data_IF_567654496910
#
_entry.id   IF_567654496910
#
_cell.length_a   1.000
_cell.length_b   1.000
_cell.length_c   1.000
_cell.angle_alpha   90.00
_cell.angle_beta   90.00
_cell.angle_gamma   90.00
#
_symmetry.space_group_name_H-M   'P 1'
#
loop_
_entity.id
_entity.type
_entity.pdbx_description
1 polymer ?
#
# COMPACT_ATOMS: atom_id res chain seq x y z
N UNK A 1 11.06 10.61 6.77
CA UNK A 1 9.50 10.41 6.37
C UNK A 1 9.62 8.85 5.24
N UNK A 2 9.06 8.04 6.01
CA UNK A 2 8.81 6.41 5.05
C UNK A 2 7.79 6.41 4.58
N UNK A 3 7.31 6.47 3.46
CA UNK A 3 5.86 6.02 2.84
C UNK A 3 5.47 4.67 2.51
N UNK A 4 4.47 4.16 3.10
CA UNK A 4 3.96 2.86 3.18
C UNK A 4 2.92 2.87 2.21
N UNK A 5 2.88 2.17 1.10
CA UNK A 5 1.37 2.18 0.21
C UNK A 5 0.97 0.51 0.26
N UNK A 6 0.14 0.34 0.46
CA UNK A 6 -1.13 -0.49 1.22
C UNK A 6 -2.39 -1.17 -0.02
N UNK A 7 -2.23 -2.15 -0.54
CA UNK A 7 -3.77 -2.45 -1.09
C UNK A 7 -3.80 -4.00 -0.80
N UNK A 8 -5.34 -4.18 -1.18
CA UNK A 8 -5.86 -5.82 -0.88
C UNK A 8 -4.82 -6.86 -1.77
N UNK A 9 -4.47 -6.60 -2.85
CA UNK A 9 -3.96 -7.29 -3.81
C UNK A 9 -3.32 -7.12 -5.00
N UNK A 10 -1.90 -7.40 -5.66
CA UNK A 10 -1.29 -7.23 -6.38
C UNK A 10 -1.27 -8.13 -7.60
N UNK A 11 -1.44 -8.22 -8.56
CA UNK A 11 -1.83 -8.71 -9.48
C UNK A 11 -0.94 -7.90 -11.01
N UNK A 12 -0.34 -8.79 -11.97
CA UNK A 12 0.21 -8.06 -13.23
C UNK A 12 -1.17 -7.27 -14.12
N UNK A 13 -0.92 -6.45 -14.78
CA UNK A 13 -2.23 -6.33 -15.85
C UNK A 13 -3.55 -6.03 -14.99
N UNK A 14 -3.37 -5.69 -13.45
CA UNK A 14 -4.68 -5.10 -13.16
C UNK A 14 -4.41 -3.20 -12.77
N UNK A 15 -5.39 -3.04 -12.73
CA UNK A 15 -4.95 -1.61 -12.91
C UNK A 15 -4.81 -0.52 -11.59
N UNK A 16 -5.38 -1.01 -10.37
CA UNK A 16 -4.42 -1.14 -9.36
C UNK A 16 -3.20 -0.94 -9.29
N UNK A 17 -2.97 -2.26 -9.48
CA UNK A 17 -1.69 -2.62 -9.33
C UNK A 17 -0.63 -1.83 -10.32
N UNK A 18 -1.06 -1.64 -11.45
CA UNK A 18 -0.34 -0.47 -12.09
C UNK A 18 -0.05 0.96 -11.49
N UNK A 19 -1.16 1.10 -10.78
CA UNK A 19 -1.09 2.31 -10.31
C UNK A 19 -0.64 2.39 -8.75
N UNK A 20 -0.39 1.42 -8.18
CA UNK A 20 0.27 1.46 -6.98
C UNK A 20 1.69 1.59 -7.29
N UNK A 21 2.30 0.69 -8.27
CA UNK A 21 3.57 0.48 -8.72
C UNK A 21 4.34 1.61 -9.56
N UNK A 22 3.47 2.74 -10.44
CA UNK A 22 3.59 3.66 -11.19
C UNK A 22 3.82 4.97 -9.33
N UNK A 23 3.15 4.68 -8.59
CA UNK A 23 3.42 5.89 -7.40
C UNK A 23 4.32 5.51 -6.37
N UNK A 24 4.52 4.24 -6.38
CA UNK A 24 6.02 3.64 -5.96
C UNK A 24 7.19 4.34 -6.26
N UNK A 25 7.03 4.24 -8.02
CA UNK A 25 8.36 4.83 -8.95
C UNK A 25 8.19 5.86 -8.70
N UNK A 26 7.19 7.04 -8.39
CA UNK A 26 7.43 8.55 -8.72
C UNK A 26 8.12 8.52 -7.23
N UNK A 27 7.66 8.38 -5.91
CA UNK A 27 8.12 8.39 -4.55
C UNK A 27 9.64 8.06 -4.81
N UNK A 28 9.81 7.11 -5.28
CA UNK A 28 11.13 6.45 -4.97
C UNK A 28 12.07 7.68 -5.90
N UNK A 29 11.49 8.59 -7.06
CA UNK A 29 12.46 9.33 -8.08
C UNK A 29 12.84 10.51 -7.45
N UNK A 30 11.71 10.77 -5.98
CA UNK A 30 11.76 11.87 -5.32
C UNK A 30 12.72 11.76 -4.53
N UNK A 31 13.13 11.06 -4.17
CA UNK A 31 13.98 10.18 -2.78
C UNK A 31 13.54 10.19 -1.76
N UNK A 32 11.98 9.72 -1.58
CA UNK A 32 11.33 9.46 -0.43
C UNK A 32 11.80 7.64 -0.34
N UNK A 33 11.58 7.37 0.73
CA UNK A 33 11.60 5.73 0.94
C UNK A 33 10.46 5.18 1.09
N UNK A 34 9.82 4.31 0.18
CA UNK A 34 8.58 3.76 0.17
C UNK A 34 8.85 2.15 -0.15
N UNK A 35 7.53 1.76 1.01
CA UNK A 35 7.07 0.19 0.50
C UNK A 35 6.26 -0.01 0.29
N UNK A 36 5.64 -1.20 -0.15
CA UNK A 36 4.55 -1.80 -0.20
C UNK A 36 4.05 -2.54 0.18
N UNK A 37 2.83 -3.29 0.41
CA UNK A 37 2.25 -4.25 0.96
C UNK A 37 1.00 -5.22 0.42
N UNK A 38 0.88 -6.18 0.12
CA UNK A 38 -0.30 -6.59 -0.17
C UNK A 38 -0.69 -8.22 0.50
N UNK A 39 -2.21 -8.35 0.72
CA UNK A 39 -1.99 -9.76 1.24
C UNK A 39 -1.80 -10.98 0.33
N UNK A 40 -2.34 -10.46 -0.77
CA UNK A 40 -2.50 -11.09 -2.02
C UNK A 40 -1.72 -10.95 -2.70
N UNK A 41 -0.14 -11.07 -3.47
CA UNK A 41 0.62 -10.94 -4.52
C UNK A 41 0.32 -12.16 -5.50
N UNK A 42 0.89 -12.03 -6.35
CA UNK A 42 1.53 -12.29 -7.23
C UNK A 42 3.05 -12.41 -7.50
N UNK A 43 3.46 -13.95 -7.50
CA UNK A 43 5.05 -14.06 -7.31
C UNK A 43 5.98 -13.32 -8.25
N UNK A 44 5.73 -12.55 -9.19
CA UNK A 44 6.53 -11.82 -10.18
C UNK A 44 6.74 -10.23 -9.21
N UNK A 45 5.85 -10.10 -8.58
CA UNK A 45 5.54 -8.71 -7.62
C UNK A 45 5.77 -8.92 -6.52
N UNK A 46 6.11 -10.73 -5.59
CA UNK A 46 6.21 -10.45 -4.17
C UNK A 46 7.92 -9.95 -3.79
N UNK A 47 9.24 -10.25 -4.11
CA UNK A 47 10.26 -9.42 -4.10
C UNK A 47 10.21 -8.06 -3.67
N UNK A 48 9.28 -6.90 -4.13
CA UNK A 48 8.98 -6.08 -3.59
C UNK A 48 8.26 -5.59 -2.41
N UNK A 49 7.61 -6.69 -1.79
CA UNK A 49 6.85 -6.16 -0.92
C UNK A 49 7.42 -6.56 1.27
N UNK A 50 7.58 -5.48 1.50
CA UNK A 50 7.75 -5.37 3.17
C UNK A 50 6.88 -6.40 3.48
N UNK A 51 7.49 -7.05 5.10
CA UNK A 51 6.93 -7.72 5.58
C UNK A 51 5.72 -7.41 5.98
N UNK A 52 4.67 -7.67 6.69
CA UNK A 52 3.63 -7.39 7.53
C UNK A 52 3.91 -6.65 8.84
N UNK A 53 4.72 -7.66 9.49
CA UNK A 53 5.63 -6.95 10.74
C UNK A 53 6.20 -5.76 10.73
N UNK A 54 6.74 -4.99 9.59
CA UNK A 54 7.79 -4.18 9.07
C UNK A 54 6.97 -3.33 9.31
N UNK A 55 5.59 -3.26 7.90
CA UNK A 55 5.11 -1.96 7.51
C UNK A 55 4.05 -2.16 9.06
N UNK A 56 3.38 -2.35 9.80
CA UNK A 56 3.16 -2.35 11.32
C UNK A 56 4.41 -1.25 12.02
N UNK A 57 5.23 -1.93 12.17
CA UNK A 57 6.42 -0.92 12.70
C UNK A 57 6.22 0.38 12.63
N UNK A 58 6.68 0.26 11.09
CA UNK A 58 6.50 1.86 10.07
C UNK A 58 4.83 2.79 10.64
N UNK A 59 4.12 2.06 10.61
CA UNK A 59 3.33 3.06 11.01
C UNK A 59 2.83 3.30 12.05
N UNK A 60 3.57 2.31 13.17
CA UNK A 60 3.53 3.40 14.76
C UNK A 60 4.67 4.57 14.87
N UNK A 61 4.96 4.87 13.50
CA UNK A 61 5.87 6.23 13.50
C UNK A 61 5.21 7.58 13.33
N UNK A 62 4.75 8.20 14.16
CA UNK A 62 3.97 9.12 13.49
C UNK A 62 4.35 10.36 12.55
N UNK A 63 5.82 10.16 11.96
CA UNK A 63 6.03 11.04 11.35
C UNK A 63 6.29 10.59 9.67
N UNK A 64 5.67 9.32 9.45
CA UNK A 64 5.72 8.27 8.38
C UNK A 64 3.83 8.34 7.84
N UNK A 65 3.95 8.09 6.64
CA UNK A 65 2.82 8.35 5.64
C UNK A 65 2.26 6.58 5.51
N UNK A 66 1.03 6.30 5.24
CA UNK A 66 0.29 5.18 4.58
C UNK A 66 -0.69 6.17 3.72
N UNK A 67 -0.51 5.52 2.76
CA UNK A 67 -1.32 5.11 1.67
C UNK A 67 -2.31 4.12 1.49
N UNK A 68 -3.64 4.37 1.64
CA UNK A 68 -3.98 2.52 1.51
C UNK A 68 -4.87 2.93 0.25
N UNK A 69 -4.42 1.78 -0.94
CA UNK A 69 -5.95 1.54 -2.01
C UNK A 69 -6.48 1.08 -1.42
N UNK A 70 -7.68 1.30 -1.24
CA UNK A 70 -9.04 0.83 -1.37
C UNK A 70 -10.44 0.90 -2.22
N UNK A 71 -10.48 -0.58 -2.63
CA UNK A 71 -11.55 -0.91 -3.59
C UNK A 71 -12.46 -1.59 -3.39
N UNK A 72 -12.31 -2.51 -2.01
CA UNK A 72 -13.42 -3.59 -1.91
C UNK A 72 -13.10 -3.52 -0.65
N UNK A 73 -13.80 -4.16 0.45
CA UNK A 73 -14.06 -4.20 1.85
C UNK A 73 -12.62 -5.43 1.97
N UNK A 74 -11.49 -5.03 2.94
CA UNK A 74 -10.57 -5.99 2.86
C UNK A 74 -9.75 -5.75 4.56
N UNK A 75 -10.42 -6.54 5.28
CA UNK A 75 -10.75 -7.18 6.81
C UNK A 75 -9.13 -6.48 7.12
N UNK A 76 -7.96 -7.36 6.64
CA UNK A 76 -6.44 -6.95 7.32
C UNK A 76 -5.87 -5.38 7.10
N UNK A 77 -6.38 -4.55 6.10
CA UNK A 77 -6.18 -3.30 5.73
C UNK A 77 -7.59 -2.87 6.77
N UNK A 78 -7.98 -3.04 7.38
CA UNK A 78 -9.16 -2.59 8.08
C UNK A 78 -8.04 -2.43 9.72
N UNK A 79 -7.64 -3.69 10.15
CA UNK A 79 -6.62 -3.71 11.52
C UNK A 79 -5.59 -2.91 10.99
N UNK A 80 -4.87 -2.89 9.88
CA UNK A 80 -3.93 -2.13 9.90
C UNK A 80 -4.20 -0.23 9.88
N UNK A 81 -4.93 -0.14 9.35
CA UNK A 81 -5.86 1.16 9.44
C UNK A 81 -5.68 1.85 10.97
N UNK A 82 -6.63 0.73 11.57
CA UNK A 82 -6.36 1.22 13.35
C UNK A 82 -5.75 1.25 13.98
N UNK A 83 -4.43 0.75 13.61
CA UNK A 83 -3.33 0.30 13.85
C UNK A 83 -2.25 1.57 13.57
N UNK A 84 -2.29 2.24 13.01
CA UNK A 84 -1.50 3.47 12.59
C UNK A 84 -1.32 4.70 13.34
N UNK A 85 -0.50 5.07 13.70
CA UNK A 85 -0.81 6.42 14.52
C UNK A 85 0.44 7.49 13.88
N UNK A 86 0.46 7.24 12.37
CA UNK A 86 0.92 8.14 11.20
C UNK A 86 0.13 9.00 10.50
N UNK A 87 0.11 9.38 9.43
CA UNK A 87 -0.64 10.12 8.69
C UNK A 87 -1.26 8.90 7.86
N UNK A 88 -2.70 9.26 7.07
CA UNK A 88 -3.50 8.80 6.42
C UNK A 88 -3.78 8.95 5.11
N UNK A 89 -3.57 8.82 4.13
CA UNK A 89 -4.33 8.94 2.70
C UNK A 89 -5.29 8.07 2.08
N UNK A 90 -5.99 8.44 1.99
CA UNK A 90 -7.27 6.86 1.19
C UNK A 90 -7.30 7.10 0.05
N UNK A 91 -6.88 6.59 -1.01
CA UNK A 91 -7.30 6.21 -2.24
C UNK A 91 -8.33 5.70 -2.53
N UNK A 92 -9.83 6.23 -3.09
CA UNK A 92 -10.60 5.23 -3.25
C UNK A 92 -10.59 4.64 -4.94
N UNK A 93 -10.91 3.37 -5.46
CA UNK A 93 -10.70 3.00 -6.24
C UNK A 93 -12.61 2.44 -7.35
N UNK A 94 -13.00 3.62 -7.79
CA UNK A 94 -14.15 3.13 -8.29
C UNK A 94 -13.77 2.13 -9.29
N UNK A 95 -14.76 0.68 -8.85
CA UNK A 95 -14.96 -0.64 -10.09
C UNK A 95 -16.81 -0.44 -9.96
N UNK A 96 -16.26 0.25 -11.93
CA UNK A 96 -17.85 0.11 -12.40
C UNK A 96 -17.92 -1.12 -12.69
N UNK A 97 -19.39 -1.74 -12.39
CA UNK A 97 -19.70 -2.84 -13.01
C UNK A 97 -20.24 -2.53 -14.24
N UNK A 98 -19.13 -3.24 -15.29
CA UNK A 98 -19.34 -3.09 -16.75
C UNK A 98 -20.53 -3.78 -17.81
#
# INVERSE_FOLDING_TARGET
>A
MKITIITPSLEPHDAITIDVLEQRKHLLGVKYQVEIFSEFCHDSIRPLLATKEHVIQCLLEPDNLLIYHHSIYWELGEKIFQLALCSIIMKFHNISPS
#
